data_IF_626978442751
#
_entry.id   IF_626978442751
#
_cell.length_a   1.000
_cell.length_b   1.000
_cell.length_c   1.000
_cell.angle_alpha   90.00
_cell.angle_beta   90.00
_cell.angle_gamma   90.00
#
_symmetry.space_group_name_H-M   'P 1'
#
loop_
_entity.id
_entity.type
_entity.pdbx_description
1 polymer ?
#
# COMPACT_ATOMS: atom_id res chain seq x y z
N UNK A 1 16.56 -9.76 -3.66
CA UNK A 1 16.73 -9.52 -2.37
C UNK A 1 16.91 -10.85 -1.47
N UNK A 2 17.19 -10.07 -0.05
CA UNK A 2 17.72 -11.05 0.51
C UNK A 2 17.00 -12.57 1.34
N UNK A 3 17.34 -13.40 1.76
CA UNK A 3 16.47 -14.87 2.65
C UNK A 3 15.50 -14.20 3.67
N UNK A 4 16.13 -12.90 4.40
CA UNK A 4 15.49 -12.25 5.31
C UNK A 4 14.68 -11.65 5.15
N UNK A 5 14.54 -10.62 4.05
CA UNK A 5 13.88 -9.83 3.04
C UNK A 5 12.17 -10.83 3.19
N UNK A 6 12.74 -12.08 1.83
CA UNK A 6 11.28 -12.74 1.44
C UNK A 6 10.75 -13.30 2.77
N UNK A 7 11.24 -13.45 4.05
CA UNK A 7 10.51 -13.96 4.85
C UNK A 7 9.62 -12.91 5.95
N UNK A 8 10.14 -11.89 6.05
CA UNK A 8 9.42 -9.90 6.74
C UNK A 8 8.27 -10.10 5.53
N UNK A 9 8.45 -9.85 4.42
CA UNK A 9 7.75 -10.32 2.99
C UNK A 9 6.42 -10.77 3.26
N UNK A 10 6.53 -12.00 3.56
CA UNK A 10 5.40 -13.56 3.46
C UNK A 10 4.97 -12.81 4.95
N UNK A 11 5.24 -12.52 6.09
CA UNK A 11 4.95 -12.38 7.70
C UNK A 11 4.13 -11.45 7.09
N UNK A 12 4.06 -10.20 6.28
CA UNK A 12 3.34 -8.99 6.72
C UNK A 12 2.12 -9.44 5.59
N UNK A 13 2.37 -10.41 4.55
CA UNK A 13 1.72 -10.59 3.51
C UNK A 13 0.61 -11.36 4.83
N UNK A 14 0.53 -12.13 5.11
CA UNK A 14 0.12 -13.55 6.11
C UNK A 14 -0.67 -12.48 6.83
N UNK A 15 -0.26 -11.35 7.72
CA UNK A 15 -0.89 -10.83 8.61
C UNK A 15 -1.87 -9.52 7.88
N UNK A 16 -1.34 -9.13 6.53
CA UNK A 16 -2.85 -8.64 5.94
C UNK A 16 -3.67 -9.58 5.37
N UNK A 17 -3.56 -10.15 5.02
CA UNK A 17 -4.33 -11.46 4.73
C UNK A 17 -5.72 -11.71 5.95
N UNK A 18 -4.94 -11.65 6.95
CA UNK A 18 -6.05 -12.09 7.96
C UNK A 18 -6.44 -10.55 8.30
N UNK A 19 -6.62 -9.58 8.16
CA UNK A 19 -7.35 -7.86 8.12
C UNK A 19 -7.67 -7.32 7.06
N UNK A 20 -6.98 -7.36 5.82
CA UNK A 20 -7.15 -6.32 4.44
C UNK A 20 -7.72 -7.25 3.64
N UNK A 21 -8.49 -8.30 4.37
CA UNK A 21 -9.76 -8.88 2.77
C UNK A 21 -10.91 -8.34 3.53
N UNK A 22 -11.66 -7.83 2.03
CA UNK A 22 -12.91 -7.22 2.14
C UNK A 22 -13.73 -8.09 1.42
N UNK A 23 -15.08 -7.54 1.06
CA UNK A 23 -15.94 -7.91 -0.08
C UNK A 23 -15.89 -7.00 -0.58
N UNK A 24 -16.35 -7.26 -2.14
CA UNK A 24 -15.91 -6.68 -3.60
C UNK A 24 -16.62 -5.10 -3.41
N UNK A 25 -16.36 -3.87 -3.64
CA UNK A 25 -16.90 -3.21 -3.64
C UNK A 25 -16.80 -2.41 -2.33
N UNK A 26 -16.50 -2.88 -1.50
CA UNK A 26 -16.40 -1.75 -0.05
C UNK A 26 -15.64 -0.02 -0.08
N UNK A 27 -15.84 0.77 0.09
CA UNK A 27 -14.89 1.64 -0.09
C UNK A 27 -13.86 2.17 1.18
N UNK A 28 -12.82 2.80 0.57
CA UNK A 28 -11.86 2.47 1.50
C UNK A 28 -12.21 2.98 3.08
N UNK A 29 -13.07 4.50 2.96
CA UNK A 29 -13.55 4.43 4.55
C UNK A 29 -14.04 3.42 5.58
N UNK A 30 -14.49 2.75 5.07
CA UNK A 30 -15.24 1.00 5.78
C UNK A 30 -14.14 0.31 6.19
N UNK A 31 -12.84 0.67 5.16
CA UNK A 31 -11.78 -0.35 5.61
C UNK A 31 -10.74 -0.11 6.52
N UNK A 32 -10.97 1.26 6.85
CA UNK A 32 -9.91 2.55 7.61
C UNK A 32 -9.45 1.70 8.97
N UNK A 33 -10.44 1.31 9.21
CA UNK A 33 -10.23 0.48 10.94
C UNK A 33 -9.28 -0.69 10.99
N UNK A 34 -9.66 -1.46 9.84
CA UNK A 34 -8.36 -2.26 9.67
C UNK A 34 -6.75 -2.36 9.13
N UNK A 35 -6.82 -1.17 8.11
CA UNK A 35 -5.34 -0.35 8.39
C UNK A 35 -4.96 0.10 9.12
N UNK A 36 -5.82 0.68 9.77
CA UNK A 36 -5.20 1.22 11.07
C UNK A 36 -4.68 -0.26 12.08
N UNK A 37 -5.12 -0.70 12.17
CA UNK A 37 -4.85 -1.94 13.14
C UNK A 37 -3.81 -2.83 12.71
N UNK A 38 -4.06 -2.83 11.50
CA UNK A 38 -2.83 -3.72 10.56
C UNK A 38 -1.24 -2.91 10.89
N UNK A 39 -1.48 -1.28 10.51
CA UNK A 39 -0.22 -0.26 10.62
C UNK A 39 -0.11 -0.48 12.20
N UNK A 40 -0.50 -0.53 13.31
CA UNK A 40 -0.20 -0.30 14.87
C UNK A 40 0.46 -1.56 14.88
N UNK A 41 -0.03 -3.32 14.55
CA UNK A 41 0.35 -3.94 14.96
C UNK A 41 1.98 -4.36 13.99
N UNK A 42 1.89 -4.13 13.50
CA UNK A 42 3.43 -4.15 12.56
C UNK A 42 4.57 -3.04 12.69
N UNK A 43 3.73 -1.73 13.46
CA UNK A 43 4.97 -0.70 14.27
C UNK A 43 5.12 -1.39 15.31
N UNK A 44 4.43 -2.09 16.27
CA UNK A 44 4.91 -2.54 17.16
C UNK A 44 5.71 -3.24 17.32
N UNK A 45 5.88 -3.93 16.23
CA UNK A 45 6.99 -5.35 15.71
C UNK A 45 8.13 -5.26 15.23
N UNK A 46 7.82 -3.50 14.39
CA UNK A 46 8.89 -2.93 13.90
C UNK A 46 9.89 -2.39 15.47
N UNK A 47 9.13 -1.77 16.34
CA UNK A 47 10.14 -1.26 17.23
C UNK A 47 10.31 -2.66 18.08
N UNK A 48 9.93 -3.82 18.79
CA UNK A 48 9.72 -4.62 19.34
C UNK A 48 11.91 -5.38 18.54
N UNK A 49 11.46 -5.36 17.26
CA UNK A 49 12.80 -5.88 16.45
C UNK A 49 14.23 -4.52 16.64
N UNK A 50 13.81 -3.45 16.48
CA UNK A 50 14.73 -2.29 16.87
C UNK A 50 15.25 -2.55 18.22
N UNK A 51 14.01 -2.51 19.59
CA UNK A 51 14.74 -2.45 20.74
C UNK A 51 15.50 -3.70 21.43
N UNK A 52 15.58 -5.42 20.35
CA UNK A 52 16.63 -6.35 20.34
C UNK A 52 17.66 -6.53 19.61
N UNK A 53 17.98 -5.30 19.11
CA UNK A 53 19.45 -4.91 18.81
C UNK A 53 18.99 -4.94 17.43
N UNK A 54 18.11 -4.84 16.47
CA UNK A 54 18.07 -4.78 15.26
C UNK A 54 18.94 -3.73 14.53
N UNK A 55 19.24 -3.28 13.36
CA UNK A 55 20.24 -2.21 12.61
C UNK A 55 18.98 -1.31 12.47
N UNK A 56 19.59 -0.29 12.14
CA UNK A 56 18.63 0.91 11.77
C UNK A 56 17.74 0.93 10.94
N UNK A 57 18.87 0.22 9.56
CA UNK A 57 18.89 0.19 8.35
C UNK A 57 17.95 -0.79 7.77
N UNK A 58 17.76 -1.99 8.36
CA UNK A 58 16.74 -3.37 8.76
C UNK A 58 15.67 -3.03 8.76
N UNK A 59 15.66 -1.99 10.27
CA UNK A 59 14.43 -1.44 10.34
C UNK A 59 13.31 -0.35 9.56
N UNK A 60 14.24 0.49 8.66
CA UNK A 60 13.59 1.46 7.70
C UNK A 60 13.00 0.06 6.11
N UNK A 61 14.25 -0.87 6.40
CA UNK A 61 14.02 -1.59 4.77
C UNK A 61 12.46 -2.31 5.43
N UNK A 62 12.35 -2.74 6.50
CA UNK A 62 10.85 -3.55 7.22
C UNK A 62 9.75 -2.54 7.16
N UNK A 63 10.11 -1.56 7.24
CA UNK A 63 9.04 -0.53 7.55
C UNK A 63 9.14 -0.14 5.84
N UNK A 64 9.55 0.03 4.77
CA UNK A 64 9.31 0.30 3.31
C UNK A 64 8.55 -0.75 2.87
N UNK A 65 8.66 -1.91 3.24
CA UNK A 65 8.05 -3.46 2.83
C UNK A 65 6.77 -3.30 3.40
N UNK A 66 6.29 -2.75 4.55
CA UNK A 66 5.28 -2.94 5.85
C UNK A 66 4.28 -1.97 4.90
N UNK A 67 4.96 -0.65 3.88
CA UNK A 67 3.65 0.11 3.30
C UNK A 67 3.92 -0.44 2.31
N UNK A 68 4.37 -1.08 1.52
CA UNK A 68 4.53 -1.80 0.06
C UNK A 68 3.03 -2.41 0.35
N UNK A 69 3.18 -3.23 1.28
CA UNK A 69 1.69 -4.49 2.06
C UNK A 69 0.61 -2.83 1.97
N UNK A 70 0.39 -2.69 2.28
CA UNK A 70 -0.37 -1.11 2.57
C UNK A 70 -0.98 -1.02 1.05
N UNK A 71 -0.11 -0.10 0.57
CA UNK A 71 -0.19 0.34 -0.78
C UNK A 71 -0.63 -0.25 -1.88
N UNK A 72 0.06 -2.07 -2.12
CA UNK A 72 -0.50 -2.83 -2.66
C UNK A 72 -2.10 -3.32 -2.30
N UNK A 73 -2.73 -3.00 -1.17
CA UNK A 73 -3.35 -3.91 -0.92
C UNK A 73 -4.59 -2.28 -1.09
N UNK A 74 -4.58 -1.23 -0.84
CA UNK A 74 -5.22 0.03 -0.97
C UNK A 74 -5.54 0.05 -2.84
N UNK A 75 -4.59 -0.18 -3.84
CA UNK A 75 -4.45 -0.14 -4.82
C UNK A 75 -5.41 -1.49 -5.28
N UNK A 76 -5.39 -2.88 -4.84
CA UNK A 76 -5.80 -3.29 -5.23
C UNK A 76 -7.30 -3.18 -4.66
N UNK A 77 -7.80 -2.92 -3.56
CA UNK A 77 -8.66 -2.41 -3.11
C UNK A 77 -9.70 -1.39 -4.21
N UNK A 78 -9.08 -0.24 -4.55
CA UNK A 78 -9.17 0.72 -5.26
C UNK A 78 -9.83 0.44 -6.53
N UNK A 79 -9.31 -0.55 -7.38
CA UNK A 79 -9.20 -1.21 -8.74
C UNK A 79 -10.75 -2.51 -8.51
N UNK A 80 -11.20 -2.65 -7.49
CA UNK A 80 -12.23 -4.17 -7.10
C UNK A 80 -13.36 -2.70 -6.67
N UNK A 81 -13.71 -1.65 -6.49
CA UNK A 81 -14.22 -1.25 -6.62
C UNK A 81 -14.51 -0.57 -7.72
N UNK A 82 -13.93 -0.05 -8.58
CA UNK A 82 -13.80 0.35 -9.73
C UNK A 82 -14.56 -0.53 -10.71
N UNK A 83 -13.96 -2.05 -10.72
CA UNK A 83 -14.86 -3.05 -11.51
C UNK A 83 -16.19 -2.94 -10.80
N UNK A 84 -16.07 -3.23 -9.88
CA UNK A 84 -17.71 -3.29 -9.26
C UNK A 84 -18.34 -2.40 -9.83
N UNK A 85 -17.94 -1.17 -9.74
CA UNK A 85 -19.23 -0.07 -10.15
C UNK A 85 -19.44 -0.03 -12.03
N UNK A 86 -18.01 -0.62 -13.00
CA UNK A 86 -18.00 -0.38 -13.77
C UNK A 86 -17.81 -1.42 -14.88
N UNK A 87 -17.70 -2.78 -14.25
CA UNK A 87 -17.58 -3.72 -14.90
C UNK A 87 -16.35 -4.66 -15.53
N UNK A 88 -16.26 -3.49 -15.97
CA UNK A 88 -14.38 -4.08 -16.45
C UNK A 88 -13.01 -2.74 -16.54
N UNK A 89 -12.22 -3.04 -16.25
CA UNK A 89 -10.59 -2.32 -16.12
C UNK A 89 -10.65 -1.47 -17.58
N UNK A 90 -10.62 -0.12 -17.57
CA UNK A 90 -10.22 0.40 -19.39
C UNK A 90 -9.09 0.90 -19.55
N UNK A 91 -8.92 1.36 -18.32
CA UNK A 91 -7.57 2.18 -18.17
C UNK A 91 -6.32 1.12 -17.42
N UNK A 92 -4.83 1.53 -17.53
CA UNK A 92 -3.80 0.72 -17.06
C UNK A 92 -3.01 1.91 -16.57
N UNK A 93 -2.78 1.58 -15.01
CA UNK A 93 -1.91 2.50 -14.14
C UNK A 93 -1.02 2.06 -13.26
N UNK A 94 -0.05 2.84 -13.14
CA UNK A 94 1.01 2.40 -11.96
C UNK A 94 1.35 3.21 -10.25
N UNK A 95 1.27 3.15 -9.56
CA UNK A 95 1.42 3.26 -8.30
C UNK A 95 3.26 3.42 -8.36
N UNK A 96 3.99 4.25 -8.01
CA UNK A 96 5.64 4.28 -8.26
C UNK A 96 5.78 5.30 -6.57
N UNK A 97 6.55 4.63 -5.87
CA UNK A 97 7.23 4.57 -4.71
C UNK A 97 8.07 5.86 -5.16
N UNK A 98 8.47 7.19 -4.62
CA UNK A 98 9.75 8.30 -4.76
C UNK A 98 9.76 8.58 -3.50
N UNK A 99 11.11 9.26 -2.86
CA UNK A 99 11.48 9.47 -1.75
C UNK A 99 12.26 8.54 -1.05
N UNK A 100 12.78 9.03 -0.07
CA UNK A 100 12.61 7.28 1.11
C UNK A 100 11.80 6.29 1.15
N UNK A 101 11.12 6.25 0.98
CA UNK A 101 10.07 4.73 0.58
C UNK A 101 10.21 3.93 -0.45
N UNK A 102 10.59 4.98 -1.73
CA UNK A 102 11.26 4.01 -2.88
C UNK A 102 12.57 3.66 -2.92
N UNK A 103 13.31 4.43 -1.91
CA UNK A 103 14.97 3.34 -1.45
C UNK A 103 15.30 2.43 -0.43
N UNK A 104 13.49 2.56 -0.12
CA UNK A 104 13.61 1.41 0.92
C UNK A 104 14.17 1.64 2.65
N UNK A 105 14.28 3.13 2.33
CA UNK A 105 14.81 4.21 3.52
C UNK A 105 13.76 5.05 4.90
N UNK A 106 13.27 4.45 4.74
CA UNK A 106 11.89 4.66 5.53
C UNK A 106 12.37 4.98 6.74
N UNK A 107 11.86 6.07 7.15
CA UNK A 107 12.24 6.75 8.70
C UNK A 107 11.19 6.21 9.35
N UNK A 108 10.34 6.34 10.87
CA UNK A 108 9.69 6.32 11.54
C UNK A 108 9.32 7.99 11.37
N UNK A 109 7.80 7.89 11.18
CA UNK A 109 7.30 9.30 10.72
C UNK A 109 7.29 10.16 9.57
N UNK A 110 7.99 9.43 8.96
CA UNK A 110 8.32 9.95 7.42
C UNK A 110 6.77 9.74 6.46
N UNK A 111 7.01 10.41 5.56
CA UNK A 111 5.47 10.52 4.62
C UNK A 111 5.90 9.84 3.73
N UNK A 112 5.04 8.87 3.09
CA UNK A 112 4.83 8.30 1.85
C UNK A 112 4.79 9.05 0.74
N UNK A 113 5.81 9.30 -0.02
CA UNK A 113 6.16 10.03 -1.39
C UNK A 113 5.40 8.62 -2.58
N UNK A 114 4.21 8.66 -3.26
CA UNK A 114 4.23 7.97 -4.49
C UNK A 114 3.43 8.76 -5.58
N UNK A 115 4.05 8.22 -6.50
CA UNK A 115 3.00 8.80 -7.84
C UNK A 115 2.67 7.73 -8.87
N UNK A 116 1.59 8.87 -8.84
CA UNK A 116 0.27 8.46 -10.07
C UNK A 116 0.96 7.79 -11.51
N UNK A 117 1.15 6.59 -12.07
CA UNK A 117 1.15 7.04 -13.61
C UNK A 117 0.11 6.23 -14.41
N UNK A 118 -0.33 7.30 -15.71
CA UNK A 118 -1.58 6.85 -16.61
C UNK A 118 -0.29 7.11 -17.82
N UNK A 119 -0.74 6.08 -18.59
CA UNK A 119 -0.68 5.91 -20.16
C UNK A 119 -0.75 7.45 -20.82
N UNK A 120 0.34 7.88 -21.70
CA UNK A 120 -0.03 8.92 -22.62
C UNK A 120 -0.82 9.15 -23.95
N UNK A 121 -1.72 9.97 -23.82
CA UNK A 121 -2.76 10.49 -25.02
C UNK A 121 -4.69 9.76 -24.55
N UNK A 122 -4.53 8.94 -23.62
CA UNK A 122 -5.79 8.62 -22.84
C UNK A 122 -6.66 9.32 -22.29
N UNK A 123 -6.40 10.71 -22.88
CA UNK A 123 -7.25 11.91 -22.35
C UNK A 123 -8.93 11.86 -22.48
N UNK A 124 -9.73 11.23 -21.41
CA UNK A 124 -10.74 11.33 -21.41
C UNK A 124 -11.50 11.64 -20.12
N UNK A 125 -13.22 11.71 -19.98
CA UNK A 125 -14.06 11.87 -18.90
C UNK A 125 -13.65 10.87 -18.29
N UNK A 126 -14.22 9.64 -18.93
CA UNK A 126 -13.89 8.47 -18.49
C UNK A 126 -12.60 7.84 -17.35
N UNK A 127 -11.33 8.64 -18.04
CA UNK A 127 -9.92 8.33 -17.18
C UNK A 127 -10.08 9.83 -16.28
N UNK A 128 -10.30 10.18 -16.17
CA UNK A 128 -10.59 11.69 -14.86
C UNK A 128 -11.24 11.34 -13.80
N UNK A 129 -12.49 10.54 -14.36
CA UNK A 129 -13.12 9.52 -12.85
C UNK A 129 -12.82 8.39 -12.36
N UNK A 130 -11.76 7.72 -13.15
CA UNK A 130 -10.51 6.87 -12.78
C UNK A 130 -9.78 6.98 -11.70
N UNK A 131 -8.98 7.89 -12.60
CA UNK A 131 -8.05 8.94 -11.81
C UNK A 131 -8.75 9.87 -10.48
N UNK A 132 -9.57 10.29 -10.34
CA UNK A 132 -10.33 11.03 -9.36
C UNK A 132 -10.50 9.67 -8.17
N UNK A 133 -11.01 8.62 -8.56
CA UNK A 133 -11.40 7.31 -7.87
C UNK A 133 -10.31 6.89 -7.33
N UNK A 134 -9.10 6.72 -8.10
CA UNK A 134 -8.07 5.61 -7.27
C UNK A 134 -7.03 6.78 -6.52
N UNK A 135 -7.29 8.04 -6.71
CA UNK A 135 -7.02 9.19 -6.07
C UNK A 135 -7.48 8.89 -4.10
N UNK A 136 -8.67 9.31 -3.96
CA UNK A 136 -9.67 8.92 -3.22
C UNK A 136 -9.28 7.86 -2.67
N UNK A 137 -9.44 6.69 -3.05
CA UNK A 137 -9.88 5.43 -2.60
C UNK A 137 -7.61 4.99 -2.11
N UNK A 138 -6.78 5.99 -2.76
CA UNK A 138 -5.75 5.24 -1.95
C UNK A 138 -5.04 6.49 -1.24
N UNK A 139 -5.30 7.51 -1.26
CA UNK A 139 -4.96 8.78 -0.13
C UNK A 139 -5.63 9.53 0.43
N UNK A 140 -7.54 9.85 0.40
CA UNK A 140 -7.74 10.44 1.35
C UNK A 140 -8.72 9.47 2.11
#
# INVERSE_FOLDING_TARGET
MSKTNQSVLNRLRNHAQKRLVFDPGIPRNQQLASYKRYLELENEMLKRSHRKGGSGKEICQMRATMIDVVVENLFLSALDLYLTRHGRLKFRMSVIATGGYGRAELNPHSDIDILFLYPEGAESKDLDHFKALMAEEILY
#
